data_IF_747788306144
#
_entry.id   IF_747788306144
#
_cell.length_a   1.000
_cell.length_b   1.000
_cell.length_c   1.000
_cell.angle_alpha   90.00
_cell.angle_beta   90.00
_cell.angle_gamma   90.00
#
_symmetry.space_group_name_H-M   'P 1'
#
loop_
_entity.id
_entity.type
_entity.pdbx_description
1 polymer ?
#
# COMPACT_ATOMS: atom_id res chain seq x y z
N UNK A 1 23.83 11.26 4.06
CA UNK A 1 23.74 12.40 5.59
C UNK A 1 23.34 11.81 7.05
N UNK A 2 24.72 12.31 7.75
CA UNK A 2 24.82 11.68 9.29
C UNK A 2 23.36 12.23 9.92
N UNK A 3 22.71 11.30 10.69
CA UNK A 3 22.16 11.73 11.27
C UNK A 3 22.49 11.00 12.80
N UNK A 4 22.06 12.16 13.65
CA UNK A 4 22.31 12.46 15.50
C UNK A 4 21.12 11.21 15.73
N UNK A 5 21.97 10.46 16.70
CA UNK A 5 21.58 9.72 18.01
C UNK A 5 20.01 9.70 18.16
N UNK A 6 19.80 11.44 18.76
CA UNK A 6 18.91 11.66 19.55
C UNK A 6 17.78 11.47 18.15
N UNK A 7 18.23 12.19 16.82
CA UNK A 7 16.89 11.86 15.97
C UNK A 7 16.24 10.74 15.58
N UNK A 8 17.39 9.80 15.73
CA UNK A 8 17.02 8.45 15.19
C UNK A 8 15.96 8.05 16.78
N UNK A 9 16.44 8.22 18.10
CA UNK A 9 15.12 8.14 18.87
C UNK A 9 13.76 8.76 18.61
N UNK A 10 13.69 9.76 18.11
CA UNK A 10 12.91 10.72 17.40
C UNK A 10 11.61 10.04 16.56
N UNK A 11 12.74 9.40 15.98
CA UNK A 11 11.91 8.60 14.85
C UNK A 11 11.34 7.43 15.24
N UNK A 12 12.00 6.66 16.29
CA UNK A 12 11.22 5.51 16.72
C UNK A 12 9.76 6.04 17.39
N UNK A 13 9.86 6.57 18.06
CA UNK A 13 8.70 7.38 18.43
C UNK A 13 7.48 7.64 17.88
N UNK A 14 8.27 8.75 16.56
CA UNK A 14 7.47 8.76 15.65
C UNK A 14 6.73 7.78 15.17
N UNK A 15 7.56 6.60 14.75
CA UNK A 15 7.06 5.28 14.41
C UNK A 15 6.03 4.45 14.68
N UNK A 16 6.36 4.36 16.36
CA UNK A 16 5.06 3.86 17.40
C UNK A 16 3.56 4.74 17.42
N UNK A 17 3.74 5.94 17.32
CA UNK A 17 2.60 6.57 17.31
C UNK A 17 2.55 6.58 15.47
N UNK A 18 2.54 6.47 14.55
CA UNK A 18 2.05 6.15 13.13
C UNK A 18 1.66 4.36 13.46
N UNK A 19 2.13 4.30 13.73
CA UNK A 19 1.23 2.40 13.76
C UNK A 19 0.38 2.72 14.23
N UNK A 20 0.10 3.03 15.68
CA UNK A 20 -1.15 3.56 16.75
C UNK A 20 -2.09 3.90 15.76
N UNK A 21 -1.65 5.04 15.06
CA UNK A 21 -2.91 5.71 14.26
C UNK A 21 -3.37 4.69 13.10
N UNK A 22 -2.17 3.84 12.21
CA UNK A 22 -2.69 3.53 11.35
C UNK A 22 -3.91 2.25 11.82
N UNK A 23 -3.01 1.49 12.65
CA UNK A 23 -4.57 0.81 13.35
C UNK A 23 -5.74 1.32 13.81
N UNK A 24 -5.75 2.18 14.19
CA UNK A 24 -7.17 2.78 14.64
C UNK A 24 -7.82 3.53 13.53
N UNK A 25 -7.26 3.76 12.57
CA UNK A 25 -7.86 3.57 11.17
C UNK A 25 -8.35 2.58 10.34
N UNK A 26 -7.49 1.18 9.94
CA UNK A 26 -8.02 0.25 9.86
C UNK A 26 -8.94 -0.24 10.37
N UNK A 27 -9.55 -0.56 12.11
CA UNK A 27 -10.56 -0.53 12.60
C UNK A 27 -11.72 0.12 11.82
N UNK A 28 -11.54 1.21 11.78
CA UNK A 28 -12.57 2.41 11.71
C UNK A 28 -13.33 1.86 10.17
N UNK A 29 -12.71 1.27 9.29
CA UNK A 29 -12.68 0.88 7.81
C UNK A 29 -13.30 -0.18 7.79
N UNK A 30 -12.44 -1.54 8.65
CA UNK A 30 -13.00 -2.76 8.75
C UNK A 30 -14.49 -2.49 9.71
N UNK A 31 -14.56 -1.85 10.55
CA UNK A 31 -16.18 -1.67 11.16
C UNK A 31 -17.24 -0.90 10.30
N UNK A 32 -16.68 -0.01 9.62
CA UNK A 32 -17.38 0.78 8.91
C UNK A 32 -18.09 -0.73 7.72
N UNK A 33 -17.18 -1.17 7.22
CA UNK A 33 -17.59 -2.67 5.83
C UNK A 33 -18.43 -3.46 6.72
N UNK A 34 -18.80 -3.97 8.34
CA UNK A 34 -19.30 -4.77 9.21
C UNK A 34 -17.88 -6.29 9.13
N UNK A 35 -16.78 -5.96 8.79
CA UNK A 35 -15.95 -6.75 8.86
C UNK A 35 -14.66 -6.56 10.06
N UNK A 36 -14.37 -8.15 10.41
CA UNK A 36 -13.85 -8.17 11.43
C UNK A 36 -12.02 -7.85 11.00
N UNK A 37 -12.07 -8.31 9.74
CA UNK A 37 -10.90 -8.07 9.51
C UNK A 37 -10.29 -7.20 8.23
N UNK A 38 -9.24 -6.21 8.59
CA UNK A 38 -8.76 -5.91 7.22
C UNK A 38 -8.40 -6.21 5.79
N UNK A 39 -9.15 -5.25 4.42
CA UNK A 39 -9.13 -6.43 3.70
C UNK A 39 -7.48 -5.44 3.03
N UNK A 40 -6.85 -5.49 1.97
CA UNK A 40 -6.42 -5.20 1.00
C UNK A 40 -6.56 -3.49 0.30
N UNK A 41 -8.34 -3.69 -0.05
CA UNK A 41 -8.85 -2.08 0.12
C UNK A 41 -8.90 -1.32 0.89
N UNK A 42 -9.10 -1.55 2.27
CA UNK A 42 -8.60 -1.06 3.50
C UNK A 42 -7.34 -0.16 3.40
N UNK A 43 -6.59 -0.60 3.41
CA UNK A 43 -4.69 -0.27 3.28
C UNK A 43 -4.78 0.49 1.95
N UNK A 44 -5.44 0.26 0.58
CA UNK A 44 -5.62 0.99 -0.75
C UNK A 44 -6.11 2.62 -0.62
N UNK A 45 -7.58 2.34 0.35
CA UNK A 45 -7.99 3.50 0.52
C UNK A 45 -7.32 4.39 2.17
N UNK A 46 -6.64 3.65 2.41
CA UNK A 46 -5.88 4.12 4.07
C UNK A 46 -4.72 5.53 3.20
N UNK A 47 -4.07 4.58 2.28
CA UNK A 47 -2.97 5.35 1.69
C UNK A 47 -3.52 6.23 0.14
N UNK A 48 -4.38 6.26 0.23
CA UNK A 48 -5.07 7.34 -1.27
C UNK A 48 -5.48 8.55 -0.20
N UNK A 49 -6.04 8.48 1.36
CA UNK A 49 -6.32 9.42 2.45
C UNK A 49 -4.89 9.64 2.87
N UNK A 50 -3.84 9.42 2.39
CA UNK A 50 -2.23 9.66 2.97
C UNK A 50 -2.13 10.19 2.03
N UNK A 51 -2.64 10.22 0.61
CA UNK A 51 -2.08 11.17 -0.43
C UNK A 51 -0.90 10.38 -1.23
N UNK A 52 -0.60 9.09 -1.11
CA UNK A 52 0.41 8.33 -1.39
C UNK A 52 -0.19 7.65 -2.74
N UNK A 53 -1.49 7.49 -2.76
CA UNK A 53 -2.21 6.66 -4.22
C UNK A 53 -2.79 7.93 -4.60
N UNK A 54 -2.58 8.22 -5.89
CA UNK A 54 -3.06 8.74 -6.84
C UNK A 54 -3.86 8.25 -8.27
N UNK A 55 -4.53 8.91 -8.53
CA UNK A 55 -4.98 8.38 -10.45
C UNK A 55 -3.64 8.36 -11.21
N UNK A 56 -2.55 8.72 -10.96
CA UNK A 56 -1.20 9.11 -11.90
C UNK A 56 -0.16 8.32 -10.85
N UNK A 57 -0.55 7.80 -9.78
CA UNK A 57 0.30 6.67 -8.71
C UNK A 57 -0.59 5.65 -8.54
N UNK A 58 -0.46 4.64 -9.21
CA UNK A 58 -1.30 3.50 -8.74
C UNK A 58 -0.83 2.56 -7.48
N UNK A 59 -1.45 1.61 -7.13
CA UNK A 59 -0.99 0.91 -5.77
C UNK A 59 0.15 0.27 -6.60
N UNK A 60 0.47 -0.29 -7.56
CA UNK A 60 0.83 -1.43 -8.50
C UNK A 60 2.49 -0.80 -8.64
N UNK A 61 2.24 0.15 -8.89
CA UNK A 61 3.64 1.89 -8.97
C UNK A 61 4.53 1.41 -7.66
N UNK A 62 3.46 1.71 -6.54
CA UNK A 62 4.11 1.64 -5.40
C UNK A 62 5.13 0.57 -4.91
N UNK A 63 4.26 -0.21 -5.03
CA UNK A 63 4.79 -1.73 -4.89
C UNK A 63 6.33 -2.11 -5.72
N UNK A 64 5.87 -1.71 -7.03
CA UNK A 64 7.05 -2.19 -7.63
C UNK A 64 8.79 -1.06 -7.68
N UNK A 65 8.48 -0.24 -6.93
CA UNK A 65 9.41 0.93 -6.55
C UNK A 65 9.80 0.67 -5.05
N UNK A 66 8.84 -0.06 -3.85
CA UNK A 66 9.23 -0.04 -2.96
C UNK A 66 9.46 -1.08 -2.55
N UNK A 67 9.10 -2.14 -3.17
CA UNK A 67 9.05 -3.45 -2.26
C UNK A 67 10.15 -4.35 -3.34
N UNK A 68 11.18 -5.24 -2.94
CA UNK A 68 11.52 -6.77 -3.44
C UNK A 68 11.25 -7.58 -4.07
N UNK A 69 11.41 -8.43 -4.76
CA UNK A 69 10.96 -8.85 -5.62
C UNK A 69 10.34 -10.57 -5.12
N UNK A 70 10.45 -10.57 -3.82
CA UNK A 70 9.75 -11.64 -3.39
C UNK A 70 8.83 -11.60 -2.85
N UNK A 71 8.19 -9.76 -2.50
CA UNK A 71 7.02 -9.31 -2.26
C UNK A 71 6.56 -9.06 -3.21
N UNK A 72 6.67 -8.78 -4.24
CA UNK A 72 5.88 -8.80 -5.81
C UNK A 72 5.83 -9.54 -5.96
N UNK A 73 5.99 -10.98 -5.95
CA UNK A 73 5.44 -11.92 -6.50
C UNK A 73 3.87 -12.26 -5.66
N UNK A 74 4.01 -12.29 -4.45
CA UNK A 74 2.66 -12.13 -3.61
C UNK A 74 1.53 -11.33 -3.90
N UNK A 75 1.96 -10.37 -4.39
CA UNK A 75 0.87 -9.18 -3.93
C UNK A 75 0.91 -8.49 -5.61
N UNK A 76 1.72 -8.80 -6.69
CA UNK A 76 0.96 -8.74 -8.24
C UNK A 76 1.77 -9.89 -9.06
N UNK A 77 1.08 -11.05 -8.88
CA UNK A 77 1.37 -12.59 -9.32
C UNK A 77 1.27 -12.67 -10.93
N UNK A 78 0.24 -11.89 -11.30
CA UNK A 78 -0.12 -11.52 -12.81
C UNK A 78 -0.04 -10.13 -13.12
N UNK A 79 0.89 -9.69 -14.51
CA UNK A 79 0.82 -7.91 -14.45
C UNK A 79 -1.17 -7.58 -15.00
N UNK A 80 -0.85 -6.67 -14.18
CA UNK A 80 -2.27 -5.39 -14.41
C UNK A 80 -2.28 -4.61 -15.06
N UNK A 81 -1.53 -4.60 -15.99
CA UNK A 81 -0.92 -3.60 -16.77
C UNK A 81 -2.00 -3.14 -17.75
N UNK A 82 -2.95 -2.99 -17.79
CA UNK A 82 -4.00 -2.97 -18.62
C UNK A 82 -3.90 -3.45 -20.36
N UNK A 83 -3.73 -4.18 -20.57
CA UNK A 83 -2.57 -5.24 -22.21
C UNK A 83 -4.61 -5.62 -22.35
N UNK A 84 -4.40 -5.14 -23.17
CA UNK A 84 -5.87 -5.43 -24.14
C UNK A 84 -5.64 -6.67 -24.96
N UNK A 85 -5.10 -8.06 -24.72
CA UNK A 85 -5.02 -8.69 -25.46
C UNK A 85 -6.31 -8.98 -26.41
N UNK A 86 -6.31 -8.66 -27.72
CA UNK A 86 -7.33 -8.83 -28.88
C UNK A 86 -6.75 -9.99 -29.95
N UNK A 87 -7.22 -10.89 -29.49
CA UNK A 87 -7.45 -11.80 -29.99
C UNK A 87 -7.76 -11.98 -31.52
N UNK A 88 -6.45 -12.36 -32.50
CA UNK A 88 -6.28 -12.26 -33.91
C UNK A 88 -7.67 -13.12 -34.51
N UNK A 89 -8.40 -12.69 -35.09
CA UNK A 89 -9.00 -13.68 -35.90
C UNK A 89 -8.29 -14.84 -36.84
N UNK A 90 -8.95 -15.91 -35.95
CA UNK A 90 -8.44 -17.28 -36.91
C UNK A 90 -9.00 -16.74 -38.22
N UNK A 91 -8.02 -16.66 -39.27
CA UNK A 91 -7.83 -16.80 -41.11
C UNK A 91 -8.29 -18.43 -41.34
#
# INVERSE_FOLDING_TARGET
MPVTKEALQVVDKCVNVYFKHLSNDLEAYANHAQRKTAEPADLELLMRRQGLITDKTPLNVLVERHLPLEYRKLLIPIAISGNKVIPQKLK
#
